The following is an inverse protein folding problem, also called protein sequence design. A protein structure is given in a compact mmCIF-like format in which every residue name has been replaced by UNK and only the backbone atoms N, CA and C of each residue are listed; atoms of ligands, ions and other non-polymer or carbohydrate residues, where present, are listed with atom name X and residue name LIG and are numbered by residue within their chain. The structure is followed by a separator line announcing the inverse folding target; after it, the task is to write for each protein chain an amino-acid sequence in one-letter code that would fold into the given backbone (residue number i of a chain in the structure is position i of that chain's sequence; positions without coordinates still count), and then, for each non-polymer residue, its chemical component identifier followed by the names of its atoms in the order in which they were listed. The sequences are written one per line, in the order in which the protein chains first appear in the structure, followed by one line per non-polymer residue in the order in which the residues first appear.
data_IF_257661375059
#
_entry.id   IF_257661375059
#
_cell.length_a   1.000
_cell.length_b   1.000
_cell.length_c   1.000
_cell.angle_alpha   90.00
_cell.angle_beta   90.00
_cell.angle_gamma   90.00
#
_symmetry.space_group_name_H-M   'P 1'
#
loop_
_entity.id
_entity.type
_entity.pdbx_description
1 polymer ?
#
# COMPACT_ATOMS: atom_id res chain seq x y z
N UNK A 1 30.78 -87.73 -25.81
CA UNK A 1 30.40 -86.67 -25.25
C UNK A 1 31.26 -85.62 -25.17
N UNK A 2 30.65 -84.48 -25.53
CA UNK A 2 29.03 -84.09 -26.06
C UNK A 2 29.73 -82.43 -27.06
N UNK A 3 28.85 -82.68 -28.31
CA UNK A 3 29.07 -81.31 -29.05
C UNK A 3 27.46 -81.15 -29.74
N UNK A 4 27.17 -80.20 -28.97
CA UNK A 4 26.05 -79.50 -29.53
C UNK A 4 25.83 -78.09 -30.15
N UNK A 5 25.02 -77.67 -30.62
CA UNK A 5 24.29 -76.85 -31.20
C UNK A 5 25.11 -75.27 -31.37
N UNK A 6 25.34 -75.21 -32.90
CA UNK A 6 25.44 -73.92 -33.54
C UNK A 6 24.55 -73.81 -34.27
N UNK A 7 23.67 -72.56 -33.63
CA UNK A 7 22.14 -72.78 -34.52
C UNK A 7 22.62 -71.02 -35.82
N UNK A 8 22.16 -71.39 -36.82
CA UNK A 8 22.21 -70.75 -38.34
C UNK A 8 21.38 -69.83 -38.04
N UNK A 9 21.06 -68.96 -37.55
CA UNK A 9 20.29 -68.02 -37.69
C UNK A 9 20.21 -66.29 -37.59
N UNK A 10 21.68 -66.08 -37.54
CA UNK A 10 21.66 -64.51 -36.89
C UNK A 10 22.20 -63.70 -38.48
N UNK A 11 22.99 -63.95 -39.04
CA UNK A 11 23.31 -63.87 -40.28
C UNK A 11 22.67 -63.21 -41.29
N UNK A 12 21.59 -63.31 -41.32
CA UNK A 12 20.63 -63.21 -42.39
C UNK A 12 19.77 -61.92 -42.13
N UNK A 13 19.74 -61.32 -41.10
CA UNK A 13 19.23 -60.17 -40.52
C UNK A 13 20.49 -58.82 -40.90
N UNK A 14 21.20 -58.93 -41.04
CA UNK A 14 22.62 -58.29 -41.00
C UNK A 14 22.54 -57.92 -42.35
N UNK A 15 22.47 -58.95 -42.87
CA UNK A 15 23.19 -58.58 -44.39
C UNK A 15 21.75 -57.66 -44.80
N UNK A 16 20.22 -57.86 -44.58
CA UNK A 16 19.68 -57.19 -45.23
C UNK A 16 19.01 -55.86 -44.42
N UNK A 17 19.68 -55.65 -43.56
CA UNK A 17 19.60 -54.24 -43.00
C UNK A 17 20.59 -53.39 -43.30
N UNK A 18 22.20 -53.72 -44.39
CA UNK A 18 22.46 -53.25 -44.90
C UNK A 18 22.64 -52.82 -46.57
N UNK A 19 21.51 -54.24 -47.09
CA UNK A 19 21.13 -53.32 -48.53
C UNK A 19 20.28 -52.40 -48.76
N UNK A 20 19.64 -52.12 -47.40
CA UNK A 20 18.61 -50.94 -47.19
C UNK A 20 19.06 -49.73 -46.94
N UNK A 21 20.86 -49.42 -46.56
CA UNK A 21 21.03 -48.07 -46.30
C UNK A 21 20.32 -47.71 -44.94
N UNK A 22 20.17 -48.26 -44.06
CA UNK A 22 19.67 -48.04 -42.71
C UNK A 22 20.33 -48.60 -41.44
N UNK A 23 21.66 -48.93 -41.99
CA UNK A 23 22.99 -48.95 -40.98
C UNK A 23 23.56 -48.18 -40.35
N UNK A 24 23.73 -46.72 -40.75
CA UNK A 24 24.13 -45.36 -40.26
C UNK A 24 22.96 -44.63 -39.27
N UNK A 25 21.64 -45.14 -39.74
CA UNK A 25 20.65 -44.88 -39.00
C UNK A 25 20.38 -45.16 -37.94
N UNK A 26 20.58 -46.70 -38.01
CA UNK A 26 20.27 -47.70 -36.89
C UNK A 26 20.71 -47.77 -35.72
N UNK A 27 22.52 -47.39 -36.14
CA UNK A 27 23.40 -46.87 -35.16
C UNK A 27 23.28 -45.98 -33.99
N UNK A 28 22.95 -44.90 -34.93
CA UNK A 28 22.47 -43.21 -34.29
C UNK A 28 21.20 -43.64 -33.69
N UNK A 29 20.00 -44.38 -33.93
CA UNK A 29 19.07 -45.01 -32.90
C UNK A 29 19.36 -45.82 -31.74
N UNK A 30 20.01 -46.75 -31.87
CA UNK A 30 20.62 -47.79 -30.64
C UNK A 30 22.11 -46.61 -29.61
N UNK A 31 22.19 -45.82 -30.43
CA UNK A 31 23.05 -44.87 -29.31
C UNK A 31 22.33 -43.58 -28.41
N UNK A 32 21.14 -43.35 -29.09
CA UNK A 32 20.10 -42.42 -28.79
C UNK A 32 19.39 -43.15 -27.85
N UNK A 33 18.83 -44.65 -28.17
CA UNK A 33 18.36 -45.58 -27.06
C UNK A 33 19.17 -45.34 -25.60
N UNK A 34 19.80 -46.26 -26.04
CA UNK A 34 21.52 -46.52 -24.82
C UNK A 34 21.59 -45.41 -23.84
N UNK A 35 21.53 -43.97 -24.43
CA UNK A 35 21.90 -42.78 -23.94
C UNK A 35 20.13 -42.21 -22.82
N UNK A 36 19.37 -42.97 -23.52
CA UNK A 36 18.12 -42.73 -23.17
C UNK A 36 18.24 -43.68 -21.53
N UNK A 37 18.68 -44.94 -21.81
CA UNK A 37 18.33 -45.91 -21.18
C UNK A 37 19.42 -45.20 -19.86
N UNK A 38 20.73 -45.02 -19.96
CA UNK A 38 21.69 -44.63 -18.73
C UNK A 38 21.45 -42.82 -18.13
N UNK A 39 20.59 -42.28 -18.68
CA UNK A 39 19.61 -41.18 -18.07
C UNK A 39 18.76 -41.38 -17.93
N UNK A 40 17.66 -42.13 -17.87
CA UNK A 40 16.65 -42.74 -16.91
C UNK A 40 16.86 -42.45 -15.52
N UNK A 41 17.23 -43.44 -14.89
CA UNK A 41 17.71 -43.80 -13.68
C UNK A 41 18.13 -42.40 -12.96
N UNK A 42 18.55 -41.47 -13.57
CA UNK A 42 18.80 -40.37 -12.96
C UNK A 42 17.43 -39.73 -12.63
N UNK A 43 17.18 -39.37 -14.01
CA UNK A 43 15.38 -38.88 -14.03
C UNK A 43 14.67 -39.10 -12.79
N UNK A 44 14.75 -40.54 -13.05
CA UNK A 44 13.53 -40.91 -12.36
C UNK A 44 13.99 -40.63 -10.56
N UNK A 45 15.47 -40.48 -10.18
CA UNK A 45 16.15 -40.65 -8.59
C UNK A 45 15.37 -38.97 -8.36
N UNK A 46 15.69 -38.27 -9.36
CA UNK A 46 15.83 -36.66 -9.72
C UNK A 46 13.71 -36.34 -8.93
N UNK A 47 13.29 -37.10 -10.13
CA UNK A 47 11.57 -36.93 -9.76
C UNK A 47 11.49 -37.63 -8.04
N UNK A 48 12.25 -38.51 -7.90
CA UNK A 48 11.66 -39.02 -6.65
C UNK A 48 12.29 -37.75 -5.04
N UNK A 49 13.30 -37.52 -5.95
CA UNK A 49 13.49 -36.19 -5.18
C UNK A 49 12.92 -34.72 -4.32
N UNK A 50 12.53 -34.71 -5.85
CA UNK A 50 11.61 -33.70 -5.53
C UNK A 50 10.59 -34.19 -5.58
N UNK A 51 9.77 -34.98 -5.64
CA UNK A 51 8.55 -35.39 -5.29
C UNK A 51 8.37 -35.38 -3.51
N UNK A 52 9.59 -35.92 -2.87
CA UNK A 52 10.17 -36.24 -1.42
C UNK A 52 9.83 -34.64 -1.01
N UNK A 53 10.91 -33.55 -1.73
CA UNK A 53 11.02 -32.12 -1.07
C UNK A 53 9.39 -31.88 -1.39
N UNK A 54 8.57 -31.50 -2.21
CA UNK A 54 7.59 -30.66 -2.37
C UNK A 54 6.89 -31.30 -1.16
N UNK A 55 6.68 -33.08 -1.17
CA UNK A 55 5.49 -33.22 0.32
C UNK A 55 6.00 -33.25 1.49
N UNK A 56 7.25 -32.70 1.50
CA UNK A 56 7.69 -32.40 3.14
C UNK A 56 7.14 -30.79 3.00
N UNK A 57 7.76 -29.83 2.13
CA UNK A 57 6.94 -28.58 2.43
C UNK A 57 5.38 -28.57 2.15
N UNK A 58 4.74 -29.25 1.65
CA UNK A 58 3.12 -29.25 1.75
C UNK A 58 2.91 -29.55 2.85
N UNK A 59 3.33 -30.85 3.76
CA UNK A 59 2.72 -30.62 4.94
C UNK A 59 2.93 -29.77 6.05
N UNK A 60 4.66 -28.92 5.34
CA UNK A 60 4.45 -27.59 6.36
C UNK A 60 3.55 -26.69 5.78
N UNK A 61 3.28 -26.42 5.20
CA UNK A 61 2.14 -25.33 4.34
C UNK A 61 0.64 -25.75 4.68
N UNK A 62 0.61 -26.75 5.20
CA UNK A 62 -0.79 -27.43 5.34
C UNK A 62 -0.89 -27.37 7.07
N UNK A 63 -0.06 -26.95 7.70
CA UNK A 63 -0.46 -26.80 8.96
C UNK A 63 -0.31 -25.10 9.21
N UNK A 64 0.57 -24.21 8.21
CA UNK A 64 0.42 -22.73 7.98
C UNK A 64 -0.77 -22.77 7.64
N UNK A 65 -1.23 -23.23 6.33
CA UNK A 65 -2.85 -23.03 5.89
C UNK A 65 -3.83 -23.39 6.97
N UNK A 66 -4.17 -24.59 8.09
CA UNK A 66 -5.11 -24.56 8.66
C UNK A 66 -4.75 -23.59 9.95
N UNK A 67 -3.65 -23.16 10.71
CA UNK A 67 -3.64 -22.14 11.23
C UNK A 67 -3.77 -20.78 10.95
N UNK A 68 -3.55 -20.83 9.95
CA UNK A 68 -4.11 -19.47 9.09
C UNK A 68 -5.75 -19.54 8.63
N UNK A 69 -6.23 -20.41 8.11
CA UNK A 69 -7.57 -20.41 7.80
C UNK A 69 -8.39 -20.40 9.73
N UNK A 70 -8.13 -20.48 10.57
CA UNK A 70 -8.74 -20.80 11.55
C UNK A 70 -8.58 -19.33 12.43
N UNK A 71 -7.20 -18.51 12.18
CA UNK A 71 -6.79 -17.47 13.09
C UNK A 71 -7.03 -16.08 11.58
N UNK A 72 -6.82 -16.43 10.64
CA UNK A 72 -6.54 -15.38 9.81
C UNK A 72 -7.98 -14.08 9.40
N UNK A 73 -9.22 -15.24 9.69
CA UNK A 73 -10.54 -14.19 8.99
C UNK A 73 -10.56 -13.19 10.15
N UNK A 74 -10.53 -13.51 11.41
CA UNK A 74 -10.59 -12.26 12.68
C UNK A 74 -9.26 -11.90 12.94
N UNK A 75 -7.95 -12.07 12.67
CA UNK A 75 -7.22 -11.07 12.81
C UNK A 75 -7.21 -9.90 11.44
N UNK A 76 -7.41 -10.32 10.24
CA UNK A 76 -7.75 -8.90 8.96
C UNK A 76 -8.86 -8.74 8.89
N UNK A 77 -9.75 -8.73 9.78
CA UNK A 77 -10.92 -8.09 10.10
C UNK A 77 -11.30 -7.14 11.31
N UNK A 78 -9.81 -7.64 12.35
CA UNK A 78 -9.30 -6.83 13.29
C UNK A 78 -8.83 -5.77 12.88
N UNK A 79 -7.82 -6.08 11.89
CA UNK A 79 -6.85 -5.16 11.50
C UNK A 79 -7.19 -4.50 10.29
N UNK A 80 -8.29 -4.71 9.77
CA UNK A 80 -8.98 -3.91 8.76
C UNK A 80 -9.77 -2.79 9.63
N UNK A 81 -10.72 -3.06 10.47
CA UNK A 81 -11.63 -2.45 11.19
C UNK A 81 -10.35 -1.29 12.17
N UNK A 82 -9.22 -1.61 12.15
CA UNK A 82 -8.46 -0.83 13.18
C UNK A 82 -7.82 -0.17 12.20
N UNK A 83 -7.45 0.16 11.20
CA UNK A 83 -7.08 0.30 10.06
C UNK A 83 -8.42 1.59 9.46
N UNK A 84 -9.43 1.17 9.16
CA UNK A 84 -10.28 2.11 9.10
C UNK A 84 -10.70 3.37 10.26
N UNK A 85 -10.33 2.82 11.36
CA UNK A 85 -11.01 3.87 12.45
C UNK A 85 -9.41 4.53 12.73
N UNK A 86 -8.38 4.08 12.64
CA UNK A 86 -7.55 5.29 12.41
C UNK A 86 -7.37 5.91 11.28
N UNK A 87 -7.86 5.66 10.49
CA UNK A 87 -8.09 6.75 8.89
C UNK A 87 -8.90 7.28 9.53
N UNK A 88 -10.38 6.87 9.91
CA UNK A 88 -11.34 8.13 9.88
C UNK A 88 -10.85 8.93 11.10
N UNK A 89 -10.33 8.29 12.15
CA UNK A 89 -10.16 9.44 13.60
C UNK A 89 -8.85 10.80 12.55
N UNK A 90 -7.72 10.08 12.07
CA UNK A 90 -6.93 11.09 11.30
C UNK A 90 -7.58 12.24 10.20
N UNK A 91 -8.72 11.41 9.64
CA UNK A 91 -9.04 12.44 8.65
C UNK A 91 -9.57 13.32 9.35
N UNK A 92 -10.40 13.09 10.73
CA UNK A 92 -11.29 13.91 11.28
C UNK A 92 -10.85 15.10 11.85
N UNK A 93 -9.63 14.21 12.91
CA UNK A 93 -8.76 15.22 13.55
C UNK A 93 -8.06 15.82 12.44
N UNK A 94 -7.26 15.97 11.23
CA UNK A 94 -6.97 16.89 10.25
C UNK A 94 -7.51 17.93 9.95
N UNK A 95 -9.28 17.89 9.21
CA UNK A 95 -10.25 18.57 8.97
C UNK A 95 -10.48 19.50 9.61
N UNK A 96 -10.39 19.36 11.30
CA UNK A 96 -10.52 20.35 12.63
C UNK A 96 -9.29 21.15 12.21
N UNK A 97 -8.24 20.44 12.40
CA UNK A 97 -7.12 21.32 12.67
C UNK A 97 -6.94 22.32 11.30
N UNK A 98 -6.76 21.99 10.24
CA UNK A 98 -6.80 22.60 9.14
C UNK A 98 -8.05 23.54 8.95
N UNK A 99 -9.21 23.20 9.46
CA UNK A 99 -10.16 24.47 9.50
C UNK A 99 -10.01 25.25 10.87
N UNK A 100 -9.39 24.54 11.75
CA UNK A 100 -9.06 25.82 12.51
C UNK A 100 -8.25 26.66 12.50
N UNK A 101 -6.97 26.20 11.68
CA UNK A 101 -6.12 27.44 11.11
C UNK A 101 -6.92 28.32 9.83
N UNK A 102 -7.87 27.77 9.07
CA UNK A 102 -8.38 28.59 8.08
C UNK A 102 -9.24 29.61 8.67
N UNK A 103 -10.04 29.24 10.31
CA UNK A 103 -10.69 30.24 10.84
C UNK A 103 -10.08 31.56 11.48
N UNK A 104 -8.61 30.73 12.10
CA UNK A 104 -7.76 31.73 12.83
C UNK A 104 -7.12 32.76 11.48
N UNK A 105 -7.14 32.33 10.18
CA UNK A 105 -6.54 33.19 9.23
C UNK A 105 -7.38 34.02 8.76
N UNK A 106 -8.62 33.26 8.37
CA UNK A 106 -9.94 34.53 8.36
C UNK A 106 -10.29 35.53 9.24
N UNK A 107 -9.90 35.08 10.31
CA UNK A 107 -9.98 36.04 11.66
C UNK A 107 -9.15 36.87 11.83
N UNK A 108 -7.68 36.36 11.95
CA UNK A 108 -6.40 37.78 11.72
C UNK A 108 -6.57 38.01 10.59
N UNK A 109 -7.38 37.74 9.13
CA UNK A 109 -7.24 38.96 7.96
C UNK A 109 -8.53 40.02 8.07
N UNK A 110 -8.69 39.94 8.91
CA UNK A 110 -10.03 40.98 9.52
C UNK A 110 -11.80 40.44 8.80
N UNK A 111 -11.41 39.11 7.89
CA UNK A 111 -12.78 39.03 7.16
C UNK A 111 -13.56 38.62 7.93
N UNK A 112 -13.23 37.68 9.28
CA UNK A 112 -14.49 37.22 10.13
C UNK A 112 -14.53 38.55 11.40
N UNK A 113 -14.07 39.67 11.50
CA UNK A 113 -13.75 40.61 12.20
C UNK A 113 -12.88 40.73 13.12
N UNK A 114 -11.68 40.41 13.36
CA UNK A 114 -10.48 40.39 13.57
C UNK A 114 -10.14 41.52 14.03
N UNK A 115 -9.26 41.99 14.39
CA UNK A 115 -8.39 43.68 14.96
C UNK A 115 -8.61 44.11 13.61
N UNK A 116 -9.60 44.86 13.13
CA UNK A 116 -9.43 46.34 12.04
C UNK A 116 -8.11 46.89 12.34
N UNK A 117 -7.01 46.86 11.46
CA UNK A 117 -5.93 47.90 11.61
C UNK A 117 -6.59 49.32 11.66
N UNK A 118 -6.62 49.88 13.06
CA UNK A 118 -7.07 50.69 13.76
C UNK A 118 -7.36 51.91 13.16
N UNK A 119 -8.11 52.18 11.83
CA UNK A 119 -8.71 52.88 11.59
C UNK A 119 -9.21 54.84 11.70
N UNK A 120 -9.49 54.20 13.31
CA UNK A 120 -10.57 55.26 14.14
C UNK A 120 -9.68 55.59 15.55
N UNK A 121 -8.43 55.83 15.08
CA UNK A 121 -8.02 57.10 16.02
C UNK A 121 -7.50 58.08 15.67
N UNK A 122 -8.30 58.46 15.53
CA UNK A 122 -8.69 60.38 15.23
C UNK A 122 -10.04 60.53 15.76
N UNK A 123 -10.44 60.43 16.95
CA UNK A 123 -11.71 61.03 17.29
C UNK A 123 -12.26 59.35 18.56
N UNK A 124 -12.33 60.50 19.34
CA UNK A 124 -13.50 59.97 20.48
C UNK A 124 -14.63 59.09 19.93
N UNK A 125 -14.45 58.15 18.94
CA UNK A 125 -16.07 57.42 19.08
C UNK A 125 -16.71 56.76 20.95
N UNK A 126 -17.79 57.10 21.38
CA UNK A 126 -18.21 57.15 22.55
C UNK A 126 -18.88 55.66 22.26
N UNK A 127 -18.78 54.57 23.24
CA UNK A 127 -18.65 53.48 22.92
C UNK A 127 -20.83 53.47 23.34
N UNK A 128 -21.25 52.70 22.12
CA UNK A 128 -22.54 52.83 22.03
C UNK A 128 -22.89 51.55 22.17
N UNK A 129 -23.75 51.64 23.54
CA UNK A 129 -24.52 50.67 24.20
C UNK A 129 -25.19 49.75 23.48
N UNK A 130 -24.99 48.45 23.71
CA UNK A 130 -26.24 47.18 22.61
C UNK A 130 -27.49 47.52 23.11
N UNK A 131 -27.74 47.74 22.00
CA UNK A 131 -29.59 48.32 21.67
C UNK A 131 -30.42 46.98 21.75
N UNK A 132 -30.11 45.84 21.01
CA UNK A 132 -30.59 44.77 21.00
C UNK A 132 -30.22 43.47 21.63
N UNK A 133 -31.35 42.44 21.93
CA UNK A 133 -30.56 41.25 22.79
C UNK A 133 -29.38 40.31 22.10
N UNK A 134 -29.25 40.25 20.66
CA UNK A 134 -28.54 39.85 19.60
C UNK A 134 -26.96 40.38 19.94
N UNK A 135 -26.79 41.72 19.85
CA UNK A 135 -25.84 42.42 20.72
C UNK A 135 -25.40 41.98 22.03
N UNK A 136 -26.19 41.65 22.87
CA UNK A 136 -26.23 41.58 24.51
C UNK A 136 -25.57 39.99 24.44
N UNK A 137 -25.95 39.14 23.55
CA UNK A 137 -25.79 37.82 23.08
C UNK A 137 -24.01 38.09 22.78
N UNK A 138 -24.03 38.28 21.58
CA UNK A 138 -22.64 38.95 21.47
C UNK A 138 -21.63 39.14 22.19
N UNK A 139 -21.98 40.36 23.02
CA UNK A 139 -21.11 40.75 23.95
C UNK A 139 -20.55 39.73 25.37
N UNK A 140 -21.74 39.01 25.43
CA UNK A 140 -21.38 37.65 26.27
C UNK A 140 -20.63 36.58 25.69
N UNK A 141 -20.57 36.61 24.50
CA UNK A 141 -19.49 35.84 23.85
C UNK A 141 -18.34 36.58 23.47
N UNK A 142 -18.32 37.69 23.72
CA UNK A 142 -17.19 38.42 23.55
C UNK A 142 -16.32 38.67 24.93
N UNK A 143 -17.23 38.33 26.28
CA UNK A 143 -16.24 38.26 27.24
C UNK A 143 -15.99 37.14 27.24
N UNK A 144 -16.77 36.05 27.32
CA UNK A 144 -15.67 34.88 27.72
C UNK A 144 -14.52 34.99 26.38
N UNK A 145 -14.79 35.25 25.34
CA UNK A 145 -13.75 35.48 24.28
C UNK A 145 -12.52 36.81 24.90
N UNK A 146 -12.95 37.58 25.96
CA UNK A 146 -12.48 38.68 26.33
C UNK A 146 -11.26 38.11 27.14
N UNK A 147 -11.05 37.31 28.16
CA UNK A 147 -10.30 36.85 28.60
C UNK A 147 -9.01 36.06 27.44
N UNK A 148 -9.29 35.77 26.43
CA UNK A 148 -8.65 35.20 25.49
C UNK A 148 -8.01 36.20 24.61
N UNK A 149 -9.10 37.91 24.59
CA UNK A 149 -8.19 38.50 23.87
C UNK A 149 -7.15 39.30 24.61
N UNK A 150 -7.00 39.54 26.22
CA UNK A 150 -6.09 39.95 27.02
C UNK A 150 -5.00 39.36 27.21
N UNK A 151 -4.94 38.41 26.12
CA UNK A 151 -3.59 36.84 26.07
C UNK A 151 -3.47 37.28 24.56
N UNK A 152 -4.37 37.72 23.37
CA UNK A 152 -4.46 38.07 21.98
C UNK A 152 -3.42 38.78 21.44
N UNK A 153 -3.05 39.35 22.71
CA UNK A 153 -1.96 40.59 22.31
C UNK A 153 -0.37 40.32 22.71
N UNK A 154 -0.42 39.11 23.36
CA UNK A 154 0.68 38.28 23.96
C UNK A 154 1.14 37.81 23.00
N UNK A 155 2.59 38.21 22.15
CA UNK A 155 3.23 37.44 21.00
C UNK A 155 3.56 36.18 21.34
N UNK A 156 3.64 35.74 22.81
CA UNK A 156 3.76 34.48 23.20
C UNK A 156 2.53 33.63 22.76
N UNK A 157 1.64 34.19 23.01
CA UNK A 157 0.60 33.10 22.61
C UNK A 157 0.46 32.98 20.94
N UNK A 158 0.65 33.61 20.12
CA UNK A 158 0.90 33.15 18.66
C UNK A 158 1.91 32.37 18.32
N UNK A 159 2.98 32.98 19.04
CA UNK A 159 3.99 32.17 18.90
C UNK A 159 4.46 30.59 19.19
N UNK A 160 3.34 30.14 20.63
CA UNK A 160 3.50 29.52 21.44
C UNK A 160 2.34 28.20 20.38
N UNK A 161 1.11 29.29 19.83
CA UNK A 161 0.68 28.22 18.75
C UNK A 161 0.98 27.48 17.57
N UNK A 162 1.86 28.34 17.01
CA UNK A 162 2.35 28.24 15.91
C UNK A 162 3.55 26.68 16.38
N UNK A 163 4.37 26.97 17.27
CA UNK A 163 5.31 25.98 17.59
C UNK A 163 4.60 24.43 18.18
N UNK A 164 3.23 24.62 18.74
CA UNK A 164 2.37 22.98 18.52
C UNK A 164 1.82 23.04 17.35
N UNK A 165 1.36 23.72 16.41
CA UNK A 165 1.11 23.04 15.23
C UNK A 165 2.10 22.67 14.36
N UNK A 166 3.41 23.46 14.68
CA UNK A 166 4.63 22.60 13.92
C UNK A 166 5.25 21.59 14.37
N UNK A 167 5.09 21.00 15.79
CA UNK A 167 5.31 19.84 16.38
C UNK A 167 4.40 18.75 15.87
N UNK A 168 3.11 19.31 15.44
CA UNK A 168 2.19 18.52 15.18
C UNK A 168 1.67 17.74 13.60
N UNK A 169 2.60 19.09 12.42
CA UNK A 169 2.76 18.55 11.46
C UNK A 169 4.11 18.04 11.09
N UNK A 170 5.00 17.94 11.78
CA UNK A 170 6.27 16.92 12.23
C UNK A 170 5.65 15.75 12.64
N UNK A 171 4.58 15.48 13.47
CA UNK A 171 4.53 13.64 13.57
C UNK A 171 3.93 13.66 13.06
N UNK A 172 2.73 14.33 12.18
CA UNK A 172 2.22 14.00 10.81
C UNK A 172 2.89 13.31 9.61
N UNK A 173 4.22 14.25 9.59
CA UNK A 173 5.75 13.63 8.44
C UNK A 173 5.92 12.51 9.18
N UNK A 174 5.99 12.14 9.99
CA UNK A 174 7.10 10.91 10.64
C UNK A 174 5.96 9.80 10.35
N UNK A 175 4.41 10.19 10.73
CA UNK A 175 3.45 9.07 9.90
C UNK A 175 3.72 8.16 8.45
N UNK A 176 3.62 9.46 8.11
CA UNK A 176 3.33 9.35 6.55
C UNK A 176 4.68 9.04 5.96
N UNK A 177 5.91 9.11 6.74
CA UNK A 177 7.05 8.07 6.48
C UNK A 177 6.63 6.92 7.14
N UNK A 178 6.58 6.66 7.82
CA UNK A 178 6.10 5.13 8.48
C UNK A 178 5.27 4.42 7.14
N UNK A 179 4.08 5.25 6.39
CA UNK A 179 3.15 4.68 5.84
C UNK A 179 3.99 4.27 4.49
N UNK A 180 4.77 4.87 3.71
CA UNK A 180 5.56 5.07 2.75
C UNK A 180 6.94 4.23 3.07
N UNK A 181 7.31 3.70 3.85
CA UNK A 181 8.28 2.09 4.30
C UNK A 181 7.50 1.18 4.03
N UNK A 182 6.01 1.35 4.89
CA UNK A 182 4.56 0.13 4.62
C UNK A 182 4.97 -0.15 3.24
N UNK A 183 4.64 1.03 2.30
CA UNK A 183 3.86 0.61 0.82
C UNK A 183 5.31 0.48 0.65
N UNK A 184 5.98 0.50 0.41
CA UNK A 184 7.76 -0.22 0.14
C UNK A 184 7.87 -1.35 0.22
N UNK A 185 7.89 -1.67 1.27
CA UNK A 185 7.63 -3.28 1.93
C UNK A 185 6.83 -4.42 0.61
N UNK A 186 6.06 -3.50 1.20
CA UNK A 186 4.15 -4.02 0.44
C UNK A 186 4.65 -4.28 -0.86
N UNK A 187 5.40 -3.28 -2.27
CA UNK A 187 5.35 -3.13 -3.41
C UNK A 187 7.16 -4.46 -3.59
N UNK A 188 7.73 -4.58 -2.56
CA UNK A 188 8.77 -5.45 -2.18
C UNK A 188 7.60 -6.72 -2.31
N UNK A 189 7.19 -7.32 -1.63
CA UNK A 189 6.08 -8.25 -1.54
C UNK A 189 5.98 -9.17 -2.95
N UNK A 190 4.63 -8.12 -3.53
CA UNK A 190 3.88 -8.07 -4.41
C UNK A 190 5.17 -8.51 -6.12
N UNK A 191 6.31 -7.55 -5.83
CA UNK A 191 7.30 -8.13 -6.61
C UNK A 191 7.38 -9.36 -6.52
N UNK A 192 7.90 -9.91 -5.29
CA UNK A 192 8.02 -11.46 -5.01
C UNK A 192 6.91 -12.50 -5.66
N UNK A 193 5.62 -12.36 -5.49
CA UNK A 193 4.37 -12.24 -5.97
C UNK A 193 4.71 -12.75 -7.64
N UNK A 194 5.76 -11.93 -8.36
CA UNK A 194 5.78 -12.48 -9.45
C UNK A 194 6.87 -13.09 -10.13
N UNK A 195 7.86 -13.50 -9.26
CA UNK A 195 8.40 -14.27 -9.45
C UNK A 195 7.78 -15.93 -9.50
N UNK A 196 6.60 -16.32 -8.98
CA UNK A 196 6.16 -16.96 -9.21
C UNK A 196 4.70 -17.00 -10.13
N UNK A 197 5.30 -17.10 -11.40
CA UNK A 197 4.78 -17.02 -12.72
C UNK A 197 3.32 -17.58 -13.41
N UNK A 198 2.93 -18.57 -11.79
CA UNK A 198 1.68 -19.56 -12.10
C UNK A 198 0.80 -18.21 -11.07
N UNK A 199 0.65 -17.68 -10.31
CA UNK A 199 0.03 -16.85 -9.32
C UNK A 199 -0.48 -15.15 -10.26
N UNK A 200 0.61 -14.93 -10.99
CA UNK A 200 0.61 -13.77 -12.32
C UNK A 200 -0.25 -13.39 -13.40
N UNK A 201 -0.45 -14.58 -13.99
CA UNK A 201 -1.71 -14.49 -15.64
C UNK A 201 -2.31 -15.45 -15.03
N UNK A 202 -3.87 -15.51 -15.82
CA UNK A 202 -4.68 -16.29 -15.38
C UNK A 202 -4.55 -17.14 -16.74
N UNK A 203 -3.96 -16.81 -17.97
CA UNK A 203 -3.75 -17.56 -18.90
C UNK A 203 -2.71 -18.95 -18.52
N UNK A 204 -2.09 -18.53 -17.54
CA UNK A 204 -0.88 -19.76 -16.98
C UNK A 204 -1.38 -20.54 -16.07
N UNK A 205 -2.69 -19.85 -15.03
CA UNK A 205 -3.39 -20.28 -14.30
C UNK A 205 -4.12 -21.47 -14.83
N UNK A 206 -4.78 -21.30 -15.97
CA UNK A 206 -5.79 -22.23 -16.75
C UNK A 206 -5.23 -23.10 -17.59
N UNK A 207 -3.95 -22.72 -17.85
CA UNK A 207 -3.05 -23.43 -18.69
C UNK A 207 -2.97 -24.78 -17.90
N UNK A 208 -1.91 -24.50 -16.64
CA UNK A 208 -1.49 -25.33 -15.73
C UNK A 208 -2.01 -26.12 -15.32
N UNK A 209 -3.37 -25.45 -15.04
CA UNK A 209 -4.47 -26.68 -13.81
C UNK A 209 -4.97 -27.33 -15.32
N UNK A 210 -5.11 -27.11 -16.40
CA UNK A 210 -5.68 -27.63 -17.30
C UNK A 210 -4.85 -28.99 -17.81
N UNK A 211 -3.28 -28.89 -17.32
CA UNK A 211 -2.38 -30.26 -17.39
C UNK A 211 -2.31 -30.76 -16.19
N UNK A 212 -2.52 -30.26 -15.23
CA UNK A 212 -3.14 -31.26 -13.99
C UNK A 212 -4.40 -32.04 -13.73
N UNK A 213 -5.49 -31.35 -14.70
CA UNK A 213 -6.69 -31.59 -14.87
C UNK A 213 -6.33 -33.16 -15.67
N UNK A 214 -6.33 -32.92 -17.39
CA UNK A 214 -5.65 -34.26 -17.73
C UNK A 214 -4.89 -35.30 -16.71
N UNK A 215 -3.99 -35.04 -15.88
CA UNK A 215 -3.47 -35.90 -14.50
C UNK A 215 -4.08 -36.73 -13.64
N UNK A 216 -4.96 -35.47 -13.73
CA UNK A 216 -6.16 -35.98 -12.17
C UNK A 216 -7.40 -36.37 -12.86
N UNK A 217 -7.61 -36.55 -13.97
CA UNK A 217 -8.92 -36.35 -14.49
C UNK A 217 -10.17 -37.50 -13.54
N UNK A 218 -9.86 -38.36 -12.88
CA UNK A 218 -10.21 -39.53 -12.01
C UNK A 218 -10.47 -38.85 -10.50
N UNK A 219 -10.13 -37.72 -10.07
CA UNK A 219 -10.19 -37.30 -8.90
C UNK A 219 -11.68 -36.19 -9.09
N UNK A 220 -11.11 -35.34 -10.49
CA UNK A 220 -11.64 -33.88 -10.33
C UNK A 220 -13.64 -34.14 -10.56
N UNK A 221 -13.72 -35.70 -11.20
CA UNK A 221 -14.73 -35.72 -12.21
C UNK A 221 -16.14 -35.28 -10.83
N UNK A 222 -15.54 -35.61 -9.70
CA UNK A 222 -16.47 -35.48 -8.56
C UNK A 222 -17.26 -34.08 -8.18
N UNK A 223 -16.29 -32.61 -8.65
CA UNK A 223 -16.41 -31.84 -8.09
C UNK A 223 -17.25 -31.02 -9.12
N UNK A 224 -17.37 -30.83 -9.93
CA UNK A 224 -18.87 -30.27 -10.63
C UNK A 224 -18.50 -28.72 -11.27
N UNK A 225 -17.54 -28.57 -10.75
CA UNK A 225 -17.05 -26.63 -10.76
C UNK A 225 -16.03 -26.36 -11.78
N UNK A 226 -16.37 -25.24 -12.74
CA UNK A 226 -15.46 -25.30 -14.20
C UNK A 226 -14.27 -24.61 -13.56
N UNK A 227 -13.33 -25.49 -13.95
CA UNK A 227 -11.89 -24.76 -13.83
C UNK A 227 -11.40 -23.43 -14.02
N UNK A 228 -12.24 -22.66 -15.14
CA UNK A 228 -11.86 -21.01 -15.41
C UNK A 228 -12.27 -20.17 -14.59
N UNK A 229 -13.56 -20.73 -13.68
CA UNK A 229 -14.53 -19.86 -13.09
C UNK A 229 -13.60 -20.01 -11.46
N UNK A 230 -12.64 -21.10 -11.13
CA UNK A 230 -12.15 -21.40 -10.00
C UNK A 230 -10.98 -20.28 -10.03
N UNK A 231 -10.62 -20.37 -10.99
CA UNK A 231 -8.71 -19.28 -10.86
C UNK A 231 -9.21 -17.33 -10.64
N UNK A 232 -11.01 -17.27 -11.39
CA UNK A 232 -11.46 -15.53 -10.71
C UNK A 232 -11.90 -15.91 -9.94
N UNK A 233 -12.81 -17.05 -9.09
CA UNK A 233 -14.18 -16.63 -8.21
C UNK A 233 -13.08 -16.57 -6.27
N UNK A 234 -11.89 -17.74 -6.85
CA UNK A 234 -11.41 -17.68 -5.38
C UNK A 234 -10.11 -16.84 -4.95
N UNK A 235 -10.26 -15.81 -5.63
CA UNK A 235 -9.15 -14.60 -5.37
C UNK A 235 -7.81 -15.21 -5.76
N UNK A 236 -7.46 -15.99 -5.79
CA UNK A 236 -6.02 -16.87 -5.89
C UNK A 236 -5.36 -15.35 -6.54
N UNK A 237 -5.95 -14.35 -7.69
CA UNK A 237 -5.00 -13.08 -7.98
C UNK A 237 -5.37 -12.26 -6.86
N UNK A 238 -4.93 -12.46 -5.58
CA UNK A 238 -4.89 -11.54 -4.53
C UNK A 238 -3.31 -10.39 -4.77
N UNK A 239 -2.61 -10.89 -5.25
CA UNK A 239 -1.17 -9.89 -5.91
C UNK A 239 -1.53 -8.74 -7.11
N UNK A 240 -2.89 -9.58 -7.70
CA UNK A 240 -3.23 -8.42 -8.62
C UNK A 240 -4.34 -7.59 -7.98
N UNK A 241 -5.23 -7.98 -7.44
CA UNK A 241 -5.87 -7.14 -6.63
C UNK A 241 -5.39 -6.17 -5.99
N UNK A 242 -4.54 -6.82 -4.94
CA UNK A 242 -3.52 -5.98 -4.32
C UNK A 242 -2.43 -4.98 -5.17
N UNK A 243 -2.16 -5.32 -6.42
CA UNK A 243 -0.86 -4.52 -7.01
C UNK A 243 -2.13 -3.38 -7.74
N UNK A 244 -3.41 -3.22 -8.24
CA UNK A 244 -3.74 -2.33 -8.69
C UNK A 244 -4.56 -1.50 -8.07
N UNK A 245 -5.09 -2.17 -6.72
CA UNK A 245 -6.25 -0.85 -5.81
C UNK A 245 -4.99 -0.58 -4.92
N UNK A 246 -4.23 -1.16 -4.82
CA UNK A 246 -2.85 -0.47 -3.27
C UNK A 246 -1.82 0.45 -4.18
N UNK A 247 -1.42 0.18 -4.98
CA UNK A 247 -0.66 1.27 -6.26
C UNK A 247 -1.22 2.54 -6.13
N UNK A 248 -2.87 2.43 -6.50
CA UNK A 248 -3.14 3.71 -6.31
C UNK A 248 -2.95 4.85 -5.57
N UNK A 249 -4.00 3.95 -4.14
CA UNK A 249 -3.69 4.33 -3.04
C UNK A 249 -2.74 5.06 -2.10
N UNK A 250 -1.39 3.82 -2.37
CA UNK A 250 -0.24 4.17 -2.23
C UNK A 250 0.62 5.73 -2.97
N UNK A 251 0.41 5.89 -3.91
CA UNK A 251 0.83 6.53 -4.80
C UNK A 251 0.00 8.03 -4.56
N UNK A 252 -1.14 8.19 -3.85
CA UNK A 252 -1.76 9.03 -3.81
C UNK A 252 -1.96 9.86 -2.40
N UNK A 253 -1.36 8.61 -1.44
CA UNK A 253 -1.50 8.97 0.07
C UNK A 253 0.74 9.30 0.17
N UNK A 254 1.17 9.20 -0.77
CA UNK A 254 2.57 9.41 -0.73
C UNK A 254 2.74 10.93 -1.56
N UNK A 255 2.23 11.04 -2.61
CA UNK A 255 2.16 12.56 -3.27
C UNK A 255 1.26 13.39 -1.99
N UNK A 256 0.39 12.59 -1.53
CA UNK A 256 -0.84 13.85 -1.37
C UNK A 256 -0.02 14.27 -0.02
N UNK A 257 0.87 13.41 0.70
CA UNK A 257 1.36 13.73 1.92
C UNK A 257 2.01 14.46 2.10
N UNK A 258 3.14 14.47 0.96
CA UNK A 258 4.10 15.06 0.96
C UNK A 258 3.91 16.82 0.32
N UNK A 259 3.02 16.94 -0.77
CA UNK A 259 2.49 17.96 -0.72
C UNK A 259 1.74 18.50 0.26
N UNK A 260 0.85 18.07 1.07
CA UNK A 260 0.26 18.59 2.21
C UNK A 260 1.11 18.80 3.50
N UNK A 261 2.27 17.93 3.59
CA UNK A 261 3.30 18.74 4.38
C UNK A 261 4.42 19.81 3.71
N UNK A 262 4.23 19.88 2.59
CA UNK A 262 5.20 21.94 1.74
C UNK A 262 4.01 22.60 2.12
N UNK A 263 2.70 22.54 1.96
CA UNK A 263 1.55 23.44 1.81
C UNK A 263 1.15 23.88 3.33
N UNK A 264 1.20 22.66 4.23
CA UNK A 264 1.64 23.05 5.63
C UNK A 264 2.67 24.00 6.04
N UNK A 265 3.75 23.60 5.75
CA UNK A 265 4.86 24.38 5.73
C UNK A 265 4.65 26.07 5.53
N UNK A 266 4.77 25.98 4.42
CA UNK A 266 4.09 27.20 3.50
C UNK A 266 3.06 28.53 4.46
N UNK A 267 1.85 27.86 4.51
CA UNK A 267 1.41 27.91 5.48
C UNK A 267 1.66 28.77 6.90
N UNK A 268 2.41 27.89 7.65
CA UNK A 268 3.13 28.28 9.29
C UNK A 268 3.94 29.74 8.84
N UNK A 269 4.90 29.65 7.36
CA UNK A 269 5.45 30.36 7.18
C UNK A 269 5.14 31.79 6.83
N UNK A 270 3.53 31.87 5.98
CA UNK A 270 2.70 33.03 5.64
C UNK A 270 2.04 33.69 6.68
N UNK A 271 1.67 32.89 7.74
CA UNK A 271 1.20 33.16 8.77
C UNK A 271 2.50 33.88 9.61
N UNK A 272 3.21 33.34 9.71
CA UNK A 272 4.44 34.35 10.62
C UNK A 272 4.66 35.62 10.52
N UNK A 273 4.82 35.66 8.90
CA UNK A 273 5.38 36.68 8.29
C UNK A 273 4.36 37.90 7.88
N UNK A 274 3.15 37.31 7.79
CA UNK A 274 1.42 38.44 8.03
C UNK A 274 1.48 38.69 9.25
N UNK A 275 2.18 38.03 10.67
CA UNK A 275 2.35 38.90 11.83
C UNK A 275 2.68 39.77 12.26
N UNK A 276 4.10 39.66 11.81
CA UNK A 276 5.43 40.10 11.96
C UNK A 276 4.91 41.57 10.87
N UNK A 277 4.23 41.58 9.89
CA UNK A 277 3.91 42.84 9.41
C UNK A 277 3.22 43.61 10.18
N UNK A 278 2.07 43.10 10.51
CA UNK A 278 0.99 42.99 10.89
C UNK A 278 1.35 44.37 12.48
N UNK A 279 2.33 43.48 13.13
CA UNK A 279 3.31 44.04 14.15
C UNK A 279 3.94 45.32 13.76
N UNK A 280 4.67 45.11 12.74
CA UNK A 280 5.71 46.63 12.58
C UNK A 280 4.69 47.44 12.21
N UNK A 281 3.73 47.43 11.56
CA UNK A 281 2.80 48.24 11.12
C UNK A 281 1.97 49.29 12.36
N UNK A 282 1.41 48.29 13.45
CA UNK A 282 1.44 48.82 14.63
C UNK A 282 2.63 49.57 15.15
N UNK A 283 3.59 49.24 15.13
CA UNK A 283 4.60 50.28 15.74
C UNK A 283 4.81 51.38 15.16
N UNK A 284 5.04 51.17 13.48
CA UNK A 284 4.89 52.74 13.19
C UNK A 284 4.02 53.23 13.40
N UNK A 285 2.74 53.33 13.71
CA UNK A 285 1.67 54.29 13.83
C UNK A 285 1.43 54.39 15.21
N UNK A 286 2.24 53.75 16.43
CA UNK A 286 2.30 54.39 17.43
C UNK A 286 3.50 55.59 17.26
N UNK A 287 4.46 55.31 16.62
CA UNK A 287 6.05 56.44 16.59
C UNK A 287 5.10 57.68 15.77
N UNK A 288 4.59 57.48 14.57
CA UNK A 288 3.73 58.50 14.05
C UNK A 288 3.40 59.27 14.74
N UNK A 289 2.48 59.08 15.88
CA UNK A 289 1.42 59.79 16.78
C UNK A 289 2.57 60.38 17.75
N UNK A 290 3.55 60.09 18.36
CA UNK A 290 4.95 60.92 19.07
C UNK A 290 5.13 61.62 18.27
N UNK A 291 5.63 62.13 16.75
CA UNK A 291 5.84 63.09 16.11
C UNK A 291 4.68 64.03 16.21
#
# INVERSE_FOLDING_TARGET
DSELDGAPGEQTASEMISALGLGPIWSTLQYSLDLLMAALPQVVADLKFARKEVSAVSSTLDSIFTTFSSKGPPIFELVAKLYKMVWVAYFILFATLTSGILFYGLWASGFCGGPQAAANVEGEEWYERPQTFRDRCAICCRCCSGCLKGCADSHLCFWSFIIIFQIIVLVLFVVSIVLCLLAGIKAFIVAGCAEVYLLGDPTICTGTLGTVRTFLVSFLESSGIPLADTCDKQTLLTCQLIGSKMKSSAIFTTIGSLVAAVFSFQMIVESAVLHERARWRRVFDEESKRV
#
